data_IF_277938466091
#
_entry.id   IF_277938466091
#
_cell.length_a   1.000
_cell.length_b   1.000
_cell.length_c   1.000
_cell.angle_alpha   90.00
_cell.angle_beta   90.00
_cell.angle_gamma   90.00
#
_symmetry.space_group_name_H-M   'P 1'
#
loop_
_entity.id
_entity.type
_entity.pdbx_description
1 polymer ?
#
# COMPACT_ATOMS: atom_id res chain seq x y z
N UNK A 1 40.77 33.93 29.65
CA UNK A 1 40.33 33.52 28.43
C UNK A 1 39.27 33.12 28.43
N UNK A 2 38.36 33.95 27.13
CA UNK A 2 37.23 33.35 26.78
C UNK A 2 36.93 32.42 25.92
N UNK A 3 36.05 31.44 26.54
CA UNK A 3 35.60 30.10 25.82
C UNK A 3 34.58 30.59 24.47
N UNK A 4 34.79 30.65 23.82
CA UNK A 4 33.51 31.02 22.56
C UNK A 4 32.98 29.67 22.37
N UNK A 5 31.54 29.77 22.26
CA UNK A 5 30.84 28.77 22.06
C UNK A 5 30.79 28.07 21.10
N UNK A 6 31.20 26.71 20.44
CA UNK A 6 31.03 26.01 18.86
C UNK A 6 29.46 25.97 18.92
N UNK A 7 29.50 26.24 17.73
CA UNK A 7 27.32 25.97 17.36
C UNK A 7 27.34 24.50 17.48
N UNK A 8 26.41 24.28 18.11
CA UNK A 8 25.86 22.47 18.47
C UNK A 8 25.05 21.95 17.27
N UNK A 9 25.64 21.54 15.89
CA UNK A 9 25.04 21.60 15.16
C UNK A 9 24.27 19.87 15.60
N UNK A 10 22.89 19.83 15.49
CA UNK A 10 22.28 18.66 15.67
C UNK A 10 21.84 17.99 14.12
N UNK A 11 22.51 17.04 13.67
CA UNK A 11 22.39 16.13 12.46
C UNK A 11 21.19 14.88 12.69
N UNK A 12 20.25 14.99 12.18
CA UNK A 12 19.05 13.45 12.16
C UNK A 12 20.01 12.04 11.87
N UNK A 13 20.00 11.56 12.49
CA UNK A 13 20.55 9.85 12.31
C UNK A 13 19.80 9.46 11.08
N UNK A 14 20.78 8.71 10.22
CA UNK A 14 19.83 8.11 9.16
C UNK A 14 19.07 6.99 9.84
N UNK A 15 17.95 6.28 9.50
CA UNK A 15 17.07 4.88 9.76
C UNK A 15 17.67 4.39 8.02
N UNK A 16 17.63 3.17 8.79
CA UNK A 16 17.43 2.04 7.09
C UNK A 16 16.15 2.09 6.92
N UNK A 17 15.85 1.56 5.81
CA UNK A 17 15.09 1.42 4.84
C UNK A 17 13.62 0.26 5.71
N UNK A 18 14.18 -0.66 5.94
CA UNK A 18 13.49 -1.36 7.08
C UNK A 18 12.52 -0.93 8.62
N UNK A 19 13.76 -0.12 9.18
CA UNK A 19 13.30 0.91 10.16
C UNK A 19 12.25 1.66 9.84
N UNK A 20 12.14 1.97 8.45
CA UNK A 20 11.47 2.94 8.02
C UNK A 20 10.12 2.85 7.85
N UNK A 21 10.03 1.74 7.17
CA UNK A 21 9.12 0.89 6.92
C UNK A 21 8.57 0.53 8.45
N UNK A 22 8.88 -0.22 9.71
CA UNK A 22 8.29 -0.57 10.91
C UNK A 22 7.73 0.60 11.43
N UNK A 23 8.46 1.24 11.41
CA UNK A 23 7.77 3.24 12.32
C UNK A 23 6.80 3.49 11.90
N UNK A 24 7.10 3.52 10.29
CA UNK A 24 5.44 4.21 9.41
C UNK A 24 4.19 2.95 9.83
N UNK A 25 4.47 1.95 9.53
CA UNK A 25 3.48 0.69 10.51
C UNK A 25 3.04 1.19 12.00
N UNK A 26 3.80 1.05 12.93
CA UNK A 26 3.88 0.84 14.10
C UNK A 26 3.26 2.32 14.79
N UNK A 27 3.47 3.35 14.27
CA UNK A 27 3.89 4.85 14.67
C UNK A 27 2.59 5.37 14.11
N UNK A 28 2.59 5.70 12.65
CA UNK A 28 2.24 6.20 11.67
C UNK A 28 0.69 5.85 10.90
N UNK A 29 0.63 4.82 10.69
CA UNK A 29 -0.56 4.00 10.57
C UNK A 29 -1.41 3.43 11.56
N UNK A 30 -0.81 3.73 12.31
CA UNK A 30 -1.54 2.97 13.96
C UNK A 30 -2.19 5.17 14.45
N UNK A 31 -1.85 5.76 14.50
CA UNK A 31 -2.43 6.97 14.39
C UNK A 31 -3.56 7.47 13.42
N UNK A 32 -3.28 6.79 11.88
CA UNK A 32 -4.50 6.98 11.07
C UNK A 32 -5.52 6.46 11.37
N UNK A 33 -5.24 5.00 11.72
CA UNK A 33 -6.40 4.24 12.48
C UNK A 33 -7.32 4.85 13.51
N UNK A 34 -6.42 5.26 14.87
CA UNK A 34 -7.14 5.72 15.75
C UNK A 34 -7.91 7.13 15.36
N UNK A 35 -7.34 7.98 14.49
CA UNK A 35 -8.21 9.00 13.79
C UNK A 35 -9.47 8.80 13.08
N UNK A 36 -9.25 7.37 12.22
CA UNK A 36 -10.63 7.33 11.51
C UNK A 36 -11.77 5.79 12.84
N UNK A 37 -11.35 6.36 13.77
CA UNK A 37 -12.38 5.48 14.86
C UNK A 37 -12.54 6.70 15.84
N UNK A 38 -12.15 7.79 15.93
CA UNK A 38 -12.39 8.82 16.52
C UNK A 38 -13.50 9.83 15.41
N UNK A 39 -13.42 9.82 14.34
CA UNK A 39 -14.42 10.12 12.96
C UNK A 39 -15.68 9.02 13.46
N UNK A 40 -15.83 7.95 13.55
CA UNK A 40 -16.52 6.95 13.87
C UNK A 40 -17.58 7.40 14.79
N UNK A 41 -16.85 7.67 16.12
CA UNK A 41 -17.15 7.35 17.09
C UNK A 41 -17.95 8.57 18.18
N UNK A 42 -16.70 9.45 17.70
CA UNK A 42 -17.20 10.99 18.28
C UNK A 42 -18.38 11.74 17.68
N UNK A 43 -19.19 11.67 18.91
CA UNK A 43 -20.87 12.17 18.86
C UNK A 43 -20.62 13.72 18.85
N UNK A 44 -19.32 14.22 19.32
CA UNK A 44 -19.69 15.83 19.29
C UNK A 44 -20.04 16.39 17.57
N UNK A 45 -19.39 15.38 16.40
CA UNK A 45 -19.36 15.55 15.04
C UNK A 45 -20.83 15.40 14.59
N UNK A 46 -21.81 16.80 14.15
CA UNK A 46 -22.74 16.27 13.51
C UNK A 46 -22.38 15.33 12.15
N UNK A 47 -23.49 14.89 11.98
CA UNK A 47 -23.27 13.99 10.80
C UNK A 47 -23.36 13.99 9.48
N UNK A 48 -23.63 15.55 9.14
CA UNK A 48 -23.27 15.95 7.75
C UNK A 48 -21.78 15.92 7.57
N UNK A 49 -21.24 16.58 8.74
CA UNK A 49 -19.69 16.60 8.59
C UNK A 49 -19.02 15.58 9.09
N UNK A 50 -19.45 14.84 10.02
CA UNK A 50 -18.93 13.49 9.61
C UNK A 50 -18.56 12.54 8.40
N UNK A 51 -19.64 12.78 7.67
CA UNK A 51 -19.49 11.93 6.47
C UNK A 51 -18.84 12.54 5.62
N UNK A 52 -18.66 13.83 5.52
CA UNK A 52 -17.62 14.85 4.74
C UNK A 52 -16.23 14.39 5.09
N UNK A 53 -15.85 14.23 6.52
CA UNK A 53 -14.51 14.15 7.35
C UNK A 53 -14.05 12.71 6.40
N UNK A 54 -15.00 11.82 6.46
CA UNK A 54 -15.29 10.17 6.30
C UNK A 54 -15.01 10.65 4.66
N UNK A 55 -15.19 10.63 3.79
CA UNK A 55 -15.28 10.69 2.29
C UNK A 55 -13.72 11.40 2.19
N UNK A 56 -13.39 12.30 3.23
CA UNK A 56 -11.89 13.03 2.56
C UNK A 56 -11.28 11.81 3.13
N UNK A 57 -11.47 11.10 4.25
CA UNK A 57 -10.60 10.38 4.82
C UNK A 57 -10.23 9.03 4.02
N UNK A 58 -11.01 8.61 3.39
CA UNK A 58 -10.87 7.56 2.38
C UNK A 58 -10.29 8.18 1.10
N UNK A 59 -11.12 9.20 0.39
CA UNK A 59 -9.64 9.68 -0.22
C UNK A 59 -8.25 9.94 -0.61
N UNK A 60 -7.89 10.17 1.19
CA UNK A 60 -6.37 10.49 1.51
C UNK A 60 -5.47 9.51 1.55
N UNK A 61 -6.35 8.24 2.46
CA UNK A 61 -5.83 7.11 2.75
C UNK A 61 -6.80 5.72 2.77
N UNK A 62 -6.97 5.67 1.20
CA UNK A 62 -8.01 4.51 0.73
C UNK A 62 -7.52 2.96 1.28
N UNK A 63 -6.11 2.67 1.40
CA UNK A 63 -5.59 1.47 2.17
C UNK A 63 -5.87 1.37 3.41
N UNK A 64 -5.89 2.87 4.61
CA UNK A 64 -6.14 2.55 5.69
C UNK A 64 -8.00 2.17 6.42
N UNK A 65 -8.84 3.13 5.03
CA UNK A 65 -10.02 2.85 5.25
C UNK A 65 -10.46 1.76 4.32
N UNK A 66 -9.95 0.91 3.59
CA UNK A 66 -10.20 -0.49 2.72
C UNK A 66 -9.80 -1.12 3.67
N UNK A 67 -8.90 -1.48 4.95
CA UNK A 67 -9.04 -2.67 5.89
C UNK A 67 -9.66 -2.38 6.63
N UNK A 68 -10.25 -1.37 7.02
CA UNK A 68 -11.34 -1.80 8.36
C UNK A 68 -12.92 -1.62 7.78
N UNK A 69 -12.93 -1.12 6.66
CA UNK A 69 -13.89 -1.90 5.72
C UNK A 69 -13.55 -2.80 4.85
N UNK A 70 -13.47 -4.11 4.65
CA UNK A 70 -13.47 -4.61 3.53
C UNK A 70 -14.48 -4.76 2.64
N UNK A 71 -14.61 -4.23 1.53
CA UNK A 71 -15.41 -3.89 0.28
C UNK A 71 -15.60 -5.14 -0.16
N UNK A 72 -16.45 -6.07 0.16
CA UNK A 72 -16.77 -7.40 -0.27
C UNK A 72 -16.71 -7.62 -1.84
N UNK A 73 -16.70 -6.74 -2.43
CA UNK A 73 -16.22 -6.45 -3.92
C UNK A 73 -14.98 -6.27 -4.63
N UNK A 74 -13.81 -6.12 -3.56
CA UNK A 74 -12.19 -6.53 -3.69
C UNK A 74 -11.47 -7.95 -3.24
N UNK A 75 -12.60 -8.64 -2.92
CA UNK A 75 -11.74 -10.05 -2.35
C UNK A 75 -11.97 -10.60 -3.61
N UNK A 76 -11.81 -10.52 -4.90
CA UNK A 76 -11.74 -10.86 -6.45
C UNK A 76 -11.05 -10.67 -6.90
N UNK A 77 -10.07 -9.84 -7.08
CA UNK A 77 -8.89 -9.01 -7.68
C UNK A 77 -7.83 -9.27 -6.94
N UNK A 78 -7.44 -10.28 -6.22
CA UNK A 78 -5.94 -10.59 -5.30
C UNK A 78 -5.64 -11.91 -5.89
N UNK A 79 -5.67 -12.51 -7.13
CA UNK A 79 -4.93 -13.19 -7.98
C UNK A 79 -3.90 -13.00 -8.52
N UNK A 80 -2.88 -12.42 -9.04
CA UNK A 80 -1.50 -12.27 -9.40
C UNK A 80 -1.40 -13.68 -10.48
N UNK A 81 -1.82 -14.33 -11.00
CA UNK A 81 -1.36 -15.73 -11.86
C UNK A 81 -0.54 -14.67 -12.93
N UNK A 82 0.54 -14.96 -13.40
CA UNK A 82 0.43 -14.58 -14.29
C UNK A 82 0.36 -15.51 -15.58
N UNK A 83 -0.31 -14.55 -16.34
CA UNK A 83 -1.08 -15.31 -17.91
C UNK A 83 0.11 -15.15 -18.56
N UNK A 84 0.74 -16.82 -18.23
CA UNK A 84 1.80 -17.09 -19.45
C UNK A 84 0.89 -17.49 -20.04
N UNK A 85 1.52 -16.32 -21.77
CA UNK A 85 0.48 -17.04 -22.68
C UNK A 85 1.68 -17.97 -23.27
N UNK A 86 1.02 -19.27 -23.96
CA UNK A 86 1.57 -20.25 -24.36
C UNK A 86 2.57 -20.02 -25.68
N UNK A 87 3.58 -20.63 -25.80
CA UNK A 87 4.09 -20.00 -26.80
C UNK A 87 3.41 -20.48 -28.44
N UNK A 88 3.55 -19.51 -29.65
CA UNK A 88 2.83 -20.04 -30.42
C UNK A 88 3.51 -21.20 -31.34
N UNK A 89 4.13 -22.10 -31.08
CA UNK A 89 5.22 -22.94 -31.92
C UNK A 89 4.24 -23.52 -33.36
N UNK A 90 4.02 -22.68 -34.58
CA UNK A 90 3.28 -23.40 -35.50
C UNK A 90 4.38 -24.25 -36.04
N UNK A 91 4.31 -25.77 -35.66
CA UNK A 91 5.10 -26.91 -36.29
C UNK A 91 4.40 -27.27 -37.64
N UNK A 92 5.26 -27.13 -38.71
CA UNK A 92 4.94 -26.71 -40.10
C UNK A 92 5.07 -28.12 -39.98
N UNK A 93 4.10 -29.21 -40.44
CA UNK A 93 4.27 -30.56 -41.16
C UNK A 93 5.23 -30.68 -42.32
N UNK A 94 6.22 -31.42 -42.01
CA UNK A 94 6.86 -31.67 -42.56
C UNK A 94 6.46 -32.97 -43.53
N UNK A 95 6.22 -33.10 -44.88
CA UNK A 95 5.58 -34.04 -45.59
C UNK A 95 6.93 -35.16 -45.07
N UNK A 96 6.62 -36.13 -45.20
CA UNK A 96 7.10 -37.32 -44.66
C UNK A 96 7.81 -37.88 -45.97
N UNK A 97 8.59 -37.70 -46.54
CA UNK A 97 9.24 -38.73 -47.85
C UNK A 97 9.35 -40.13 -47.35
N UNK A 98 8.77 -41.02 -48.55
CA UNK A 98 8.82 -42.03 -48.03
C UNK A 98 9.83 -42.70 -48.48
N UNK A 99 10.78 -43.92 -47.83
CA UNK A 99 11.79 -44.61 -48.03
C UNK A 99 11.78 -45.67 -48.45
N UNK A 100 11.17 -46.21 -49.66
CA UNK A 100 11.33 -47.39 -50.29
C UNK A 100 12.93 -48.61 -50.17
N UNK A 101 12.49 -49.31 -49.48
CA UNK A 101 13.79 -50.64 -49.78
C UNK A 101 12.91 -51.76 -49.32
#
# INVERSE_FOLDING_TARGET
LVSVPVPMYAFCKQISGAEFEQQKLESSQKAMEELLEILLTDQNINEKDRRKKLKQFQKQYPDIYGRRFPSSDRASKADGKPKIKPPLLSVRKTKAFSIRS
#
